data_IF_637630294777
#
_entry.id   IF_637630294777
#
_cell.length_a   1.000
_cell.length_b   1.000
_cell.length_c   1.000
_cell.angle_alpha   90.00
_cell.angle_beta   90.00
_cell.angle_gamma   90.00
#
_symmetry.space_group_name_H-M   'P 1'
#
loop_
_entity.id
_entity.type
_entity.pdbx_description
1 polymer ?
#
# COMPACT_ATOMS: atom_id res chain seq x y z
N UNK A 1 51.00 32.98 61.84
CA UNK A 1 50.69 32.07 62.36
C UNK A 1 51.02 30.30 62.27
N UNK A 2 52.04 30.17 63.11
CA UNK A 2 52.62 28.83 62.71
C UNK A 2 51.44 27.76 62.85
N UNK A 3 51.35 27.24 62.43
CA UNK A 3 50.05 25.34 62.03
C UNK A 3 50.87 24.46 62.90
N UNK A 4 51.31 23.80 64.05
CA UNK A 4 51.87 22.70 64.57
C UNK A 4 51.38 21.38 64.16
N UNK A 5 52.13 20.97 62.94
CA UNK A 5 51.94 19.69 62.77
C UNK A 5 52.34 18.85 63.64
N UNK A 6 51.85 18.48 64.35
CA UNK A 6 51.99 17.21 65.51
C UNK A 6 50.67 16.58 65.91
N UNK A 7 50.63 14.88 65.56
CA UNK A 7 49.81 13.92 65.31
C UNK A 7 48.96 14.31 64.28
N UNK A 8 49.00 13.90 62.46
CA UNK A 8 48.72 13.17 61.74
C UNK A 8 49.41 11.68 61.34
N UNK A 9 47.92 11.51 61.74
CA UNK A 9 48.04 9.44 61.99
C UNK A 9 48.04 8.94 60.27
N UNK A 10 49.23 8.82 59.75
CA UNK A 10 49.63 8.80 58.26
C UNK A 10 48.65 7.46 57.97
N UNK A 11 48.67 6.54 58.66
CA UNK A 11 47.52 5.54 58.37
C UNK A 11 45.93 4.91 58.16
N UNK A 12 45.96 6.50 58.62
CA UNK A 12 44.27 7.27 58.19
C UNK A 12 44.23 7.77 56.86
N UNK A 13 44.87 8.63 56.83
CA UNK A 13 45.04 9.52 55.69
C UNK A 13 45.51 8.29 54.47
N UNK A 14 46.00 7.51 54.16
CA UNK A 14 46.49 6.86 52.87
C UNK A 14 45.76 6.06 53.17
N UNK A 15 44.60 5.18 54.12
CA UNK A 15 43.25 4.50 53.69
C UNK A 15 42.30 5.07 53.17
N UNK A 16 41.97 6.74 53.47
CA UNK A 16 40.74 7.33 53.01
C UNK A 16 41.38 7.59 51.65
N UNK A 17 42.82 8.18 51.31
CA UNK A 17 43.09 8.17 49.92
C UNK A 17 42.87 6.80 48.77
N UNK A 18 42.61 5.29 49.51
CA UNK A 18 42.70 4.35 48.80
C UNK A 18 41.53 4.07 48.11
N UNK A 19 40.50 4.53 49.29
CA UNK A 19 39.10 4.16 49.75
C UNK A 19 38.93 5.20 48.28
N UNK A 20 38.86 6.65 48.39
CA UNK A 20 37.95 7.82 47.50
C UNK A 20 39.00 7.12 46.24
N UNK A 21 39.94 6.64 46.00
CA UNK A 21 40.92 6.11 44.62
C UNK A 21 39.87 4.91 43.63
N UNK A 22 39.49 4.09 45.23
CA UNK A 22 39.05 2.18 44.08
C UNK A 22 36.93 2.95 44.43
N UNK A 23 36.51 3.75 44.71
CA UNK A 23 35.15 4.84 44.60
C UNK A 23 35.37 5.01 43.24
N UNK A 24 36.30 5.73 42.60
CA UNK A 24 36.51 6.58 41.58
C UNK A 24 36.38 5.48 40.76
N UNK A 25 37.20 4.14 40.50
CA UNK A 25 37.15 3.65 39.28
C UNK A 25 36.33 2.47 39.33
N UNK A 26 35.50 2.16 40.56
CA UNK A 26 34.06 1.70 40.00
C UNK A 26 32.87 2.32 40.33
N UNK A 27 32.90 3.66 39.88
CA UNK A 27 31.85 4.85 39.82
C UNK A 27 31.66 4.52 38.04
N UNK A 28 32.73 4.60 37.36
CA UNK A 28 32.80 5.02 35.89
C UNK A 28 32.12 3.41 35.21
N UNK A 29 32.09 2.73 36.01
CA UNK A 29 31.77 1.13 35.46
C UNK A 29 30.38 1.02 35.79
N UNK A 30 29.79 1.24 36.80
CA UNK A 30 28.73 1.26 37.59
C UNK A 30 27.87 2.37 36.03
N UNK A 31 28.28 3.96 36.13
CA UNK A 31 27.41 4.98 35.30
C UNK A 31 27.49 4.12 33.75
N UNK A 32 28.54 3.39 33.17
CA UNK A 32 28.34 2.92 31.78
C UNK A 32 27.97 2.11 31.41
N UNK A 33 27.85 0.42 32.53
CA UNK A 33 26.59 -0.49 32.55
C UNK A 33 25.20 0.33 32.61
N UNK A 34 24.69 1.07 33.26
CA UNK A 34 23.58 1.65 33.19
C UNK A 34 23.34 2.37 31.99
N UNK A 35 24.26 3.40 31.63
CA UNK A 35 24.26 3.83 30.33
C UNK A 35 23.82 2.84 28.79
N UNK A 36 24.59 1.87 28.92
CA UNK A 36 24.09 0.20 28.05
C UNK A 36 23.06 -0.21 28.67
N UNK A 37 22.50 -0.44 29.89
CA UNK A 37 21.21 -0.93 30.04
C UNK A 37 20.06 0.30 29.67
N UNK A 38 19.87 1.29 29.78
CA UNK A 38 19.53 2.48 29.07
C UNK A 38 19.13 2.37 27.48
N UNK A 39 20.33 2.07 26.95
CA UNK A 39 20.12 2.03 25.47
C UNK A 39 19.51 1.00 24.89
N UNK A 40 19.93 -0.53 25.59
CA UNK A 40 19.45 -1.86 25.60
C UNK A 40 18.05 -1.82 26.13
N UNK A 41 17.21 -0.92 26.75
CA UNK A 41 16.15 -0.72 27.16
C UNK A 41 15.45 -0.05 26.36
N UNK A 42 15.98 0.87 25.40
CA UNK A 42 15.56 1.50 24.23
C UNK A 42 15.29 0.72 22.86
N UNK A 43 16.20 -0.04 22.58
CA UNK A 43 16.57 -0.95 21.73
C UNK A 43 15.19 -1.92 21.46
N UNK A 44 14.84 -2.35 22.77
CA UNK A 44 13.55 -3.03 23.24
C UNK A 44 12.28 -2.36 22.74
N UNK A 45 12.05 -1.55 23.40
CA UNK A 45 11.12 -0.37 23.17
C UNK A 45 10.91 -0.11 21.61
N UNK A 46 11.81 -0.03 20.95
CA UNK A 46 12.04 0.13 19.25
C UNK A 46 11.14 -0.87 18.47
N UNK A 47 11.59 -2.08 19.21
CA UNK A 47 11.70 -3.46 19.05
C UNK A 47 9.96 -3.99 19.28
N UNK A 48 9.19 -3.33 20.18
CA UNK A 48 8.17 -3.65 20.53
C UNK A 48 6.96 -2.84 19.70
N UNK A 49 7.70 -1.65 19.35
CA UNK A 49 6.88 -1.07 18.65
C UNK A 49 7.04 -1.42 16.87
N UNK A 50 7.81 -1.93 16.43
CA UNK A 50 7.57 -2.33 15.22
C UNK A 50 6.99 -3.70 15.28
N UNK A 51 7.19 -4.34 16.27
CA UNK A 51 6.39 -5.54 15.99
C UNK A 51 4.67 -5.19 15.86
N UNK A 52 4.29 -4.10 16.89
CA UNK A 52 2.76 -3.31 17.19
C UNK A 52 2.61 -2.80 15.68
N UNK A 53 3.31 -2.38 14.62
CA UNK A 53 3.22 -1.62 13.26
C UNK A 53 3.03 -2.78 12.74
N UNK A 54 3.65 -4.16 12.63
CA UNK A 54 3.42 -5.04 11.80
C UNK A 54 2.17 -5.94 11.95
N UNK A 55 1.98 -6.03 13.58
CA UNK A 55 0.61 -6.86 14.00
C UNK A 55 -0.90 -5.86 13.68
N UNK A 56 -0.29 -4.39 13.83
CA UNK A 56 -1.44 -3.57 13.05
C UNK A 56 -1.68 -3.81 11.48
N UNK A 57 -0.86 -3.88 11.03
CA UNK A 57 -0.52 -3.63 9.53
C UNK A 57 -1.17 -5.68 8.88
N UNK A 58 -0.60 -5.88 9.81
CA UNK A 58 -1.42 -7.40 9.34
C UNK A 58 -2.80 -7.43 9.77
N UNK A 59 -3.59 -7.17 10.86
CA UNK A 59 -4.76 -6.94 11.21
C UNK A 59 -5.45 -6.73 10.25
N UNK A 60 -5.41 -4.68 10.04
CA UNK A 60 -5.80 -3.98 9.20
C UNK A 60 -6.29 -4.72 7.77
N UNK A 61 -5.00 -5.41 7.24
CA UNK A 61 -5.08 -5.67 5.57
C UNK A 61 -5.60 -7.23 5.57
N UNK A 62 -5.68 -7.92 7.17
CA UNK A 62 -6.06 -9.39 6.63
C UNK A 62 -7.38 -9.41 5.81
N UNK A 63 -8.46 -8.66 6.47
CA UNK A 63 -9.78 -9.02 5.93
C UNK A 63 -9.79 -7.86 4.88
N UNK A 64 -8.96 -6.67 4.81
CA UNK A 64 -8.87 -5.82 3.59
C UNK A 64 -7.88 -6.37 1.96
N UNK A 65 -7.24 -6.94 2.32
CA UNK A 65 -6.45 -7.98 0.89
C UNK A 65 -6.99 -9.31 0.73
N UNK A 66 -7.90 -9.71 0.80
CA UNK A 66 -9.01 -11.31 0.42
C UNK A 66 -8.82 -10.91 -1.47
N UNK A 67 -8.82 -12.24 -1.89
CA UNK A 67 -9.18 -12.55 -3.24
C UNK A 67 -10.64 -12.29 -3.47
N UNK A 68 -11.54 -11.70 -2.38
CA UNK A 68 -12.90 -11.49 -2.76
C UNK A 68 -13.79 -10.85 -2.24
N UNK A 69 -13.29 -9.09 -2.45
CA UNK A 69 -14.02 -7.82 -2.00
C UNK A 69 -15.08 -7.76 -2.29
N UNK A 70 -15.64 -8.53 -3.40
CA UNK A 70 -16.98 -7.93 -3.75
C UNK A 70 -17.71 -9.19 -4.35
N UNK A 71 -18.86 -9.69 -4.13
CA UNK A 71 -19.49 -10.64 -4.50
C UNK A 71 -21.32 -10.07 -5.24
N UNK A 72 -21.60 -11.42 -5.67
CA UNK A 72 -22.67 -11.19 -7.00
C UNK A 72 -23.78 -10.76 -6.02
N UNK A 73 -24.57 -9.27 -6.46
CA UNK A 73 -25.33 -8.56 -6.18
C UNK A 73 -25.13 -7.32 -5.01
N UNK A 74 -23.73 -7.60 -4.95
CA UNK A 74 -22.93 -5.68 -4.25
C UNK A 74 -23.47 -4.67 -5.40
N UNK A 75 -23.08 -3.55 -4.44
CA UNK A 75 -23.57 -2.46 -5.20
C UNK A 75 -21.75 -2.27 -5.61
N UNK A 76 -21.50 -1.16 -6.08
CA UNK A 76 -20.12 -0.67 -6.88
C UNK A 76 -19.77 0.31 -5.38
N UNK A 77 -20.33 0.50 -4.83
CA UNK A 77 -19.85 1.47 -3.33
C UNK A 77 -18.95 0.15 -2.62
N UNK A 78 -19.50 -0.94 -2.76
CA UNK A 78 -18.70 -2.16 -2.05
C UNK A 78 -17.15 -1.82 -2.50
N UNK A 79 -16.63 -1.31 -4.11
CA UNK A 79 -15.86 -1.57 -3.79
C UNK A 79 -15.27 -0.22 -3.72
N UNK A 80 -15.54 0.86 -3.62
CA UNK A 80 -15.09 2.35 -2.70
C UNK A 80 -15.24 1.45 -1.52
N UNK A 81 -15.95 1.02 -0.37
CA UNK A 81 -15.55 0.77 0.92
C UNK A 81 -14.19 -0.29 0.87
N UNK A 82 -13.83 -1.04 -0.14
CA UNK A 82 -12.76 -1.97 -0.40
C UNK A 82 -11.42 -0.94 -0.18
N UNK A 83 -11.33 0.25 -0.91
CA UNK A 83 -10.43 1.05 -1.36
C UNK A 83 -10.42 2.07 0.47
N UNK A 84 -11.36 2.37 0.30
CA UNK A 84 -11.50 2.89 2.07
C UNK A 84 -10.91 2.06 3.08
N UNK A 85 -11.18 1.01 3.58
CA UNK A 85 -10.41 -0.08 4.08
C UNK A 85 -8.88 -0.24 3.65
N UNK A 86 -8.12 -0.67 2.68
CA UNK A 86 -6.77 -0.68 2.46
C UNK A 86 -6.21 0.70 2.57
N UNK A 87 -7.13 1.86 2.75
CA UNK A 87 -6.37 3.55 3.18
C UNK A 87 -6.08 3.79 4.56
N UNK A 88 -7.16 3.11 4.99
CA UNK A 88 -7.18 3.25 6.77
C UNK A 88 -6.30 2.23 7.31
N UNK A 89 -5.81 1.13 6.75
CA UNK A 89 -4.71 0.46 7.23
C UNK A 89 -3.10 1.02 7.04
N UNK A 90 -2.95 1.50 5.90
CA UNK A 90 -2.15 2.44 5.34
C UNK A 90 -2.06 3.70 6.56
N UNK A 91 -3.18 4.34 6.50
CA UNK A 91 -3.38 5.26 7.50
C UNK A 91 -2.73 5.84 9.19
N UNK A 92 -3.35 4.21 9.45
CA UNK A 92 -3.35 3.84 10.78
C UNK A 92 -1.30 3.35 11.07
N UNK A 93 -1.15 2.67 10.05
CA UNK A 93 0.72 2.18 9.57
C UNK A 93 1.41 3.13 10.13
N UNK A 94 0.98 4.45 8.91
CA UNK A 94 1.68 5.59 9.02
C UNK A 94 1.40 6.37 10.48
N UNK A 95 0.28 6.33 11.06
CA UNK A 95 0.39 7.17 12.27
C UNK A 95 1.35 6.24 13.15
N UNK A 96 1.45 4.96 13.17
CA UNK A 96 2.34 3.93 14.21
C UNK A 96 3.75 4.98 13.96
N UNK A 97 3.87 4.97 12.55
CA UNK A 97 5.16 4.71 12.07
C UNK A 97 5.87 6.55 12.86
N UNK A 98 4.76 7.48 12.55
CA UNK A 98 5.07 8.48 13.06
C UNK A 98 5.49 8.65 14.69
N UNK A 99 4.73 8.05 15.78
CA UNK A 99 4.50 7.67 17.04
C UNK A 99 6.37 7.27 17.25
N UNK A 100 6.40 5.97 16.56
CA UNK A 100 7.68 5.14 16.15
C UNK A 100 9.19 6.18 15.99
N UNK A 101 9.02 7.22 15.16
CA UNK A 101 9.96 8.81 15.16
C UNK A 101 9.98 9.28 16.04
N UNK A 102 8.96 9.81 16.65
CA UNK A 102 8.95 10.24 18.38
C UNK A 102 9.91 9.82 19.24
N UNK A 103 9.35 8.55 19.20
CA UNK A 103 10.14 7.84 20.33
C UNK A 103 11.60 7.38 19.97
N UNK A 104 11.81 7.26 18.92
CA UNK A 104 13.51 7.05 18.07
C UNK A 104 13.71 8.97 18.75
N UNK A 105 13.24 9.72 18.10
CA UNK A 105 14.12 11.03 18.77
C UNK A 105 14.38 11.18 20.25
N UNK A 106 13.76 10.10 21.17
CA UNK A 106 13.74 10.30 22.62
C UNK A 106 15.07 9.27 23.08
N UNK A 107 16.21 8.89 22.07
CA UNK A 107 17.40 7.91 22.58
C UNK A 107 18.21 8.62 23.06
N UNK A 108 18.59 7.74 24.34
CA UNK A 108 19.40 8.09 24.83
C UNK A 108 21.02 6.97 24.64
N UNK A 109 21.79 7.81 24.66
CA UNK A 109 23.41 7.01 24.52
C UNK A 109 23.24 6.29 23.18
N UNK A 110 22.75 6.45 22.01
CA UNK A 110 22.58 6.43 21.07
C UNK A 110 23.11 7.62 19.85
N UNK A 111 24.06 6.67 19.26
CA UNK A 111 25.02 7.56 18.06
C UNK A 111 23.73 8.21 17.01
N UNK A 112 23.78 10.02 16.84
CA UNK A 112 22.82 10.67 16.63
C UNK A 112 22.61 10.25 15.11
N UNK A 113 24.31 9.97 14.17
CA UNK A 113 24.11 10.08 13.11
C UNK A 113 23.26 8.44 12.33
N UNK A 114 23.16 7.79 13.28
CA UNK A 114 22.37 6.40 13.25
C UNK A 114 21.03 6.39 13.67
N UNK A 115 20.31 7.33 14.41
CA UNK A 115 18.95 7.94 14.93
C UNK A 115 18.20 8.43 13.30
N UNK A 116 19.19 10.02 12.91
CA UNK A 116 18.75 10.52 11.88
C UNK A 116 18.79 9.32 10.44
N UNK A 117 19.77 8.00 10.38
CA UNK A 117 19.07 7.60 9.24
C UNK A 117 17.97 6.97 9.14
N UNK A 118 17.79 6.58 10.87
CA UNK A 118 16.63 5.90 11.02
C UNK A 118 15.35 6.72 10.39
N UNK A 119 15.15 8.07 11.47
CA UNK A 119 14.38 9.24 10.78
C UNK A 119 13.83 9.49 9.32
N UNK A 120 14.94 9.66 8.50
CA UNK A 120 14.96 9.39 7.12
C UNK A 120 14.19 8.33 6.32
N UNK A 121 14.56 7.27 7.43
CA UNK A 121 13.69 6.26 6.36
C UNK A 121 12.36 6.09 6.92
N UNK A 122 12.16 6.47 7.97
CA UNK A 122 10.82 6.29 8.13
C UNK A 122 9.64 7.62 7.55
N UNK A 123 10.73 9.00 7.49
CA UNK A 123 9.95 9.61 6.76
C UNK A 123 9.70 9.60 4.96
N UNK A 124 10.99 8.81 4.33
CA UNK A 124 10.75 8.37 3.11
C UNK A 124 9.79 7.27 2.89
N UNK A 125 9.55 6.39 3.89
CA UNK A 125 8.33 5.52 3.74
C UNK A 125 6.80 6.23 4.31
N UNK A 126 6.91 7.31 4.71
CA UNK A 126 5.52 7.95 4.93
C UNK A 126 5.17 8.57 3.60
N UNK A 127 6.16 9.28 3.28
CA UNK A 127 5.76 9.88 2.02
C UNK A 127 5.35 8.76 0.87
N UNK A 128 5.80 7.87 1.03
CA UNK A 128 5.05 6.59 -0.04
C UNK A 128 3.70 6.36 -0.13
N UNK A 129 3.97 5.89 1.53
CA UNK A 129 2.47 5.71 2.30
C UNK A 129 0.81 6.89 1.59
N UNK A 130 1.57 8.32 1.54
CA UNK A 130 0.87 9.38 1.35
C UNK A 130 0.42 9.42 -0.09
N UNK A 131 1.15 9.43 -1.08
CA UNK A 131 0.94 8.79 -2.57
C UNK A 131 -0.20 7.75 -2.64
N UNK A 132 0.17 6.40 -1.77
CA UNK A 132 -0.73 5.56 -1.61
C UNK A 132 -2.25 5.56 -1.16
N UNK A 133 -2.24 6.62 -0.48
CA UNK A 133 -3.24 6.95 0.26
C UNK A 133 -4.58 7.93 -0.03
N UNK A 134 -3.64 8.79 -1.18
CA UNK A 134 -3.74 9.77 -1.93
C UNK A 134 -4.72 9.09 -3.31
N UNK A 135 -4.33 8.09 -3.68
CA UNK A 135 -4.62 7.19 -4.80
C UNK A 135 -5.81 6.66 -4.55
N UNK A 136 -5.46 5.84 -3.24
CA UNK A 136 -6.61 4.75 -3.18
C UNK A 136 -7.97 5.89 -2.67
N UNK A 137 -7.99 6.69 -1.86
CA UNK A 137 -8.66 8.00 -1.80
C UNK A 137 -10.06 8.47 -3.20
N UNK A 138 -8.76 8.81 -4.57
CA UNK A 138 -9.72 8.60 -5.76
C UNK A 138 -10.03 7.89 -5.89
N UNK A 139 -9.44 6.50 -5.73
CA UNK A 139 -10.62 5.29 -6.52
C UNK A 139 -11.60 5.29 -5.29
N UNK A 140 -11.15 5.34 -3.79
CA UNK A 140 -12.76 5.11 -3.34
C UNK A 140 -13.64 6.18 -3.52
N UNK A 141 -13.39 7.27 -3.50
CA UNK A 141 -14.37 8.64 -4.24
C UNK A 141 -15.42 7.81 -5.56
N UNK A 142 -14.27 7.43 -6.80
CA UNK A 142 -15.09 7.25 -7.99
C UNK A 142 -15.81 5.57 -8.15
N UNK A 143 -15.84 5.36 -7.03
CA UNK A 143 -16.52 3.68 -7.15
C UNK A 143 -17.24 3.79 -5.97
N UNK A 144 -17.75 4.81 -5.08
CA UNK A 144 -19.15 4.90 -4.58
C UNK A 144 -20.31 5.29 -5.30
N UNK A 145 -20.71 4.47 -5.70
CA UNK A 145 -22.15 4.18 -6.32
C UNK A 145 -22.62 3.55 -5.15
N UNK A 146 -23.82 3.83 -4.51
CA UNK A 146 -24.60 2.80 -4.15
C UNK A 146 -25.75 1.97 -4.84
N UNK A 147 -26.43 2.99 -5.81
CA UNK A 147 -27.37 2.90 -6.55
C UNK A 147 -27.22 1.55 -7.44
N UNK A 148 -26.14 1.55 -7.85
CA UNK A 148 -25.60 0.59 -9.24
C UNK A 148 -25.12 -0.69 -8.60
N UNK A 149 -25.56 -2.05 -9.08
CA UNK A 149 -25.27 -3.07 -8.90
C UNK A 149 -23.91 -3.37 -9.48
N UNK A 150 -22.92 -4.32 -8.80
CA UNK A 150 -21.52 -4.36 -10.18
C UNK A 150 -22.34 -5.52 -11.29
N UNK A 151 -21.97 -5.20 -12.27
CA UNK A 151 -22.46 -6.09 -13.29
C UNK A 151 -23.95 -5.59 -14.07
N UNK A 152 -24.53 -4.73 -13.59
CA UNK A 152 -25.66 -3.71 -13.75
C UNK A 152 -26.17 -4.26 -15.11
N UNK A 153 -27.27 -3.90 -15.74
CA UNK A 153 -27.52 -4.29 -17.41
C UNK A 153 -28.42 -2.97 -17.40
N UNK A 154 -28.15 -2.09 -18.92
CA UNK A 154 -28.96 -1.31 -19.11
C UNK A 154 -29.41 -1.81 -20.57
N UNK A 155 -31.07 -1.48 -20.63
CA UNK A 155 -31.83 -1.79 -21.63
C UNK A 155 -31.69 -0.57 -22.94
N UNK A 156 -31.06 0.62 -22.69
CA UNK A 156 -31.10 1.65 -23.83
C UNK A 156 -29.96 2.53 -24.07
N UNK A 157 -29.87 2.73 -24.87
CA UNK A 157 -28.36 3.25 -25.65
C UNK A 157 -27.91 4.63 -24.88
N UNK A 158 -27.91 5.29 -23.93
CA UNK A 158 -28.26 6.28 -23.21
C UNK A 158 -27.35 6.31 -22.11
N UNK A 159 -27.36 5.16 -21.55
CA UNK A 159 -26.13 4.77 -20.27
C UNK A 159 -24.99 4.85 -20.34
N UNK A 160 -24.28 5.35 -21.64
CA UNK A 160 -22.90 5.20 -21.56
C UNK A 160 -22.19 6.12 -20.53
N UNK A 161 -21.60 4.94 -20.59
CA UNK A 161 -20.55 5.28 -18.52
C UNK A 161 -19.58 6.21 -19.74
N UNK A 162 -19.32 7.29 -18.26
CA UNK A 162 -18.20 8.66 -19.02
C UNK A 162 -17.00 8.31 -18.85
N UNK A 163 -16.53 8.59 -19.60
CA UNK A 163 -15.13 8.20 -20.12
C UNK A 163 -14.24 8.88 -18.81
N UNK A 164 -14.50 10.01 -18.41
CA UNK A 164 -13.71 10.62 -17.12
C UNK A 164 -13.87 9.64 -15.91
N UNK A 165 -14.62 9.37 -15.76
CA UNK A 165 -14.74 8.34 -14.63
C UNK A 165 -13.63 6.99 -14.42
N UNK A 166 -14.10 6.67 -15.96
CA UNK A 166 -13.19 5.45 -16.19
C UNK A 166 -11.39 6.10 -16.25
N UNK A 167 -11.21 6.72 -16.96
CA UNK A 167 -10.11 7.18 -17.03
C UNK A 167 -9.36 7.53 -15.52
N UNK A 168 -10.37 7.81 -14.34
CA UNK A 168 -9.86 8.53 -12.76
C UNK A 168 -9.50 6.78 -12.60
N UNK A 169 -10.30 5.95 -12.80
CA UNK A 169 -10.05 4.41 -12.44
C UNK A 169 -8.51 4.30 -12.98
N UNK A 170 -8.72 4.56 -14.12
CA UNK A 170 -6.91 4.18 -14.79
C UNK A 170 -5.92 4.82 -14.21
N UNK A 171 -5.80 6.11 -13.90
CA UNK A 171 -5.25 6.79 -13.39
C UNK A 171 -4.81 6.57 -11.94
N UNK A 172 -5.62 6.13 -11.19
CA UNK A 172 -5.77 5.66 -9.58
C UNK A 172 -4.42 4.36 -9.61
N UNK A 173 -5.41 3.39 -10.65
CA UNK A 173 -4.64 1.95 -10.54
C UNK A 173 -2.95 2.56 -10.74
N UNK A 174 -2.37 3.19 -11.92
CA UNK A 174 -1.13 3.64 -12.53
C UNK A 174 -1.01 4.08 -11.36
N UNK A 175 -1.44 5.07 -10.56
CA UNK A 175 -0.46 5.98 -9.89
C UNK A 175 0.07 4.57 -8.71
N UNK A 176 -0.90 3.67 -8.25
CA UNK A 176 -0.10 3.01 -6.99
C UNK A 176 0.72 1.98 -7.94
N UNK A 177 0.54 1.53 -8.98
CA UNK A 177 1.68 1.21 -9.68
C UNK A 177 2.99 2.09 -10.06
N UNK A 178 3.02 2.63 -10.28
CA UNK A 178 3.98 3.85 -10.27
C UNK A 178 4.97 3.52 -9.12
N UNK A 179 4.29 4.24 -7.70
CA UNK A 179 4.36 4.51 -6.37
C UNK A 179 5.46 2.98 -6.04
N UNK A 180 4.96 2.02 -6.12
CA UNK A 180 5.33 0.04 -5.85
C UNK A 180 6.38 0.01 -6.98
N UNK A 181 6.29 0.13 -8.38
CA UNK A 181 7.93 0.32 -9.02
C UNK A 181 8.94 0.84 -8.38
N UNK A 182 8.65 2.59 -7.89
CA UNK A 182 9.65 3.23 -7.84
C UNK A 182 10.21 2.40 -6.31
N UNK A 183 9.62 2.36 -5.17
CA UNK A 183 9.60 1.48 -4.29
C UNK A 183 11.00 0.16 -4.68
N UNK A 184 10.67 -0.55 -5.79
CA UNK A 184 11.37 -1.32 -5.90
C UNK A 184 10.82 -2.54 -5.70
N UNK A 185 9.35 -2.98 -6.13
CA UNK A 185 8.28 -3.96 -6.72
C UNK A 185 8.26 -4.61 -7.94
N UNK A 186 8.78 -5.56 -8.17
CA UNK A 186 8.48 -5.85 -9.72
C UNK A 186 6.80 -6.09 -9.94
N UNK A 187 7.01 -5.86 -11.01
CA UNK A 187 5.40 -6.30 -11.74
C UNK A 187 5.52 -6.68 -12.73
N UNK A 188 4.57 -8.05 -12.35
CA UNK A 188 4.67 -9.64 -13.60
C UNK A 188 4.21 -9.14 -15.14
N UNK A 189 4.51 -9.20 -16.21
CA UNK A 189 3.59 -9.00 -16.91
C UNK A 189 2.23 -9.80 -16.97
N UNK A 190 2.52 -11.56 -17.13
CA UNK A 190 1.04 -12.55 -16.81
C UNK A 190 1.24 -13.09 -18.34
N UNK A 191 -0.22 -13.28 -17.92
CA UNK A 191 -0.37 -13.86 -19.49
C UNK A 191 -1.35 -13.06 -20.37
N UNK A 192 -1.26 -12.22 -21.57
CA UNK A 192 -2.42 -11.76 -21.95
C UNK A 192 -3.45 -12.60 -22.65
N UNK A 193 -3.45 -13.43 -23.25
CA UNK A 193 -4.16 -14.21 -23.84
C UNK A 193 -4.04 -14.00 -24.96
N UNK A 194 -5.44 -14.73 -26.00
CA UNK A 194 -5.38 -14.45 -27.14
C UNK A 194 -6.88 -12.97 -27.54
N UNK A 195 -6.13 -12.60 -29.29
CA UNK A 195 -7.08 -11.72 -29.34
C UNK A 195 -9.08 -12.33 -29.13
N UNK A 196 -9.98 -11.60 -28.52
CA UNK A 196 -10.87 -11.88 -28.48
C UNK A 196 -12.21 -11.33 -29.60
N UNK A 197 -12.85 -12.08 -30.71
CA UNK A 197 -13.42 -11.66 -31.38
C UNK A 197 -14.76 -11.22 -30.69
N UNK A 198 -15.18 -9.92 -31.33
CA UNK A 198 -16.76 -9.53 -30.86
C UNK A 198 -17.40 -10.18 -30.24
N UNK A 199 -18.14 -11.56 -31.64
CA UNK A 199 -18.90 -13.08 -31.13
C UNK A 199 -19.07 -13.61 -29.84
N UNK A 200 -17.48 -13.07 -28.91
CA UNK A 200 -17.27 -14.03 -27.91
C UNK A 200 -17.58 -12.82 -26.62
N UNK A 201 -18.18 -12.01 -26.79
CA UNK A 201 -18.40 -11.70 -25.33
C UNK A 201 -18.26 -10.42 -25.20
N UNK A 202 -17.15 -9.34 -26.21
CA UNK A 202 -17.37 -8.36 -26.03
C UNK A 202 -18.68 -7.45 -26.48
N UNK A 203 -20.01 -7.81 -26.97
CA UNK A 203 -21.13 -7.28 -26.79
C UNK A 203 -21.91 -7.16 -25.60
N UNK A 204 -21.51 -7.94 -24.91
CA UNK A 204 -21.74 -7.96 -22.98
C UNK A 204 -21.34 -6.87 -22.16
N UNK A 205 -20.07 -6.34 -22.88
CA UNK A 205 -19.49 -5.26 -22.59
C UNK A 205 -20.05 -3.48 -22.36
N UNK A 206 -20.37 -3.97 -23.95
CA UNK A 206 -20.81 -2.54 -24.74
C UNK A 206 -21.63 -2.69 -25.98
N UNK A 207 -22.79 -2.68 -25.86
CA UNK A 207 -23.60 -2.58 -27.04
C UNK A 207 -24.74 -2.34 -26.70
N UNK A 208 -25.36 -1.69 -27.89
CA UNK A 208 -26.10 -0.53 -28.03
C UNK A 208 -27.86 -0.85 -28.29
N UNK A 209 -28.20 -2.59 -28.27
CA UNK A 209 -29.14 -2.80 -28.57
C UNK A 209 -28.88 -4.60 -27.29
N UNK A 210 -30.07 -5.22 -27.18
CA UNK A 210 -29.75 -6.04 -26.58
C UNK A 210 -28.66 -7.24 -26.65
N UNK A 211 -28.17 -7.82 -26.03
CA UNK A 211 -26.69 -9.15 -26.54
C UNK A 211 -27.20 -9.92 -26.55
N UNK A 212 -26.70 -10.94 -27.36
CA UNK A 212 -27.38 -12.07 -28.38
C UNK A 212 -27.21 -13.11 -27.25
N UNK A 213 -28.27 -14.13 -27.72
CA UNK A 213 -28.32 -15.47 -26.41
C UNK A 213 -27.05 -16.20 -26.50
N UNK A 214 -26.41 -16.73 -25.49
CA UNK A 214 -24.91 -17.21 -24.99
C UNK A 214 -23.69 -16.11 -24.99
N UNK A 215 -24.20 -14.71 -25.40
CA UNK A 215 -22.93 -13.72 -25.33
C UNK A 215 -22.74 -13.59 -23.66
N UNK A 216 -23.57 -13.77 -23.09
CA UNK A 216 -23.34 -13.22 -21.47
C UNK A 216 -22.04 -14.74 -21.37
N UNK A 217 -22.73 -15.66 -21.65
CA UNK A 217 -21.84 -17.08 -21.21
C UNK A 217 -20.23 -16.62 -21.69
N UNK A 218 -20.09 -16.66 -22.93
CA UNK A 218 -18.99 -16.06 -23.83
C UNK A 218 -17.79 -15.47 -22.80
N UNK A 219 -18.97 -14.29 -22.26
CA UNK A 219 -17.90 -13.17 -21.19
C UNK A 219 -17.31 -13.74 -20.38
N UNK A 220 -18.60 -14.69 -20.05
CA UNK A 220 -17.89 -15.30 -18.53
C UNK A 220 -16.80 -15.99 -18.68
N UNK A 221 -16.47 -16.87 -19.57
CA UNK A 221 -15.81 -18.05 -20.10
C UNK A 221 -14.15 -17.39 -20.38
N UNK A 222 -14.25 -16.25 -21.09
CA UNK A 222 -13.37 -15.44 -21.63
C UNK A 222 -12.80 -14.26 -20.37
N UNK A 223 -13.20 -13.93 -19.15
CA UNK A 223 -12.88 -12.84 -18.10
C UNK A 223 -11.90 -14.62 -17.59
N UNK A 224 -12.72 -15.52 -17.44
CA UNK A 224 -12.17 -16.86 -16.54
C UNK A 224 -11.13 -16.78 -17.29
N UNK A 225 -10.66 -16.76 -18.11
CA UNK A 225 -9.53 -17.31 -19.13
C UNK A 225 -7.90 -15.94 -18.54
N UNK A 226 -8.71 -14.67 -18.12
CA UNK A 226 -7.77 -13.66 -17.89
C UNK A 226 -6.75 -13.54 -16.68
N UNK A 227 -5.05 -13.60 -17.02
CA UNK A 227 -4.61 -13.30 -15.98
C UNK A 227 -4.81 -11.82 -15.59
N UNK A 228 -4.80 -11.93 -14.01
CA UNK A 228 -4.74 -10.75 -12.99
C UNK A 228 -3.64 -9.62 -13.41
N UNK A 229 -2.48 -10.83 -13.49
CA UNK A 229 -1.37 -9.31 -13.46
C UNK A 229 -1.45 -9.17 -14.96
N UNK A 230 -1.93 -9.53 -16.18
CA UNK A 230 -2.00 -8.89 -17.13
C UNK A 230 -3.25 -8.31 -17.48
N UNK A 231 -4.16 -8.25 -16.72
CA UNK A 231 -5.15 -7.29 -16.77
C UNK A 231 -4.81 -6.05 -15.68
N UNK A 232 -4.22 -6.04 -14.41
CA UNK A 232 -3.47 -4.95 -14.19
C UNK A 232 -2.70 -3.85 -15.55
N UNK A 233 -1.54 -4.44 -15.48
CA UNK A 233 -1.38 -3.96 -16.75
C UNK A 233 -1.79 -3.45 -18.12
N UNK A 234 -3.04 -4.07 -18.04
CA UNK A 234 -3.65 -3.81 -19.21
C UNK A 234 -4.58 -2.44 -18.78
N UNK A 235 -5.13 -2.39 -17.73
CA UNK A 235 -5.74 -1.08 -16.89
C UNK A 235 -4.22 -0.28 -16.98
N UNK A 236 -3.42 0.43 -16.52
CA UNK A 236 -2.14 0.78 -16.30
C UNK A 236 -1.88 1.70 -17.35
N UNK A 237 -2.17 0.95 -18.83
CA UNK A 237 -1.35 1.68 -19.73
C UNK A 237 -3.45 1.80 -20.68
N UNK A 238 -4.27 1.79 -20.08
CA UNK A 238 -5.00 1.81 -21.07
C UNK A 238 -5.30 3.30 -21.81
N UNK A 239 -5.97 3.47 -22.72
CA UNK A 239 -6.42 4.37 -23.09
C UNK A 239 -7.86 4.47 -23.50
N UNK A 240 -8.62 5.08 -23.27
CA UNK A 240 -10.04 5.82 -23.58
C UNK A 240 -10.81 6.15 -24.81
N UNK A 241 -10.01 6.84 -25.56
CA UNK A 241 -10.20 7.19 -26.70
C UNK A 241 -9.55 5.86 -27.94
N UNK A 242 -10.39 6.25 -29.34
CA UNK A 242 -9.71 5.86 -30.25
C UNK A 242 -10.42 4.56 -29.88
N UNK A 243 -11.89 4.54 -29.62
CA UNK A 243 -12.28 2.89 -30.48
C UNK A 243 -12.59 2.85 -31.55
N UNK A 244 -12.53 1.65 -32.23
CA UNK A 244 -12.52 1.11 -33.44
C UNK A 244 -13.76 -0.08 -33.49
N UNK A 245 -14.59 -0.19 -34.33
CA UNK A 245 -15.80 -0.93 -34.04
C UNK A 245 -15.28 -2.30 -34.40
N UNK A 246 -14.00 -2.03 -35.78
CA UNK A 246 -13.36 -3.16 -36.40
C UNK A 246 -12.43 -3.76 -36.15
N UNK A 247 -11.80 -2.62 -35.38
CA UNK A 247 -10.41 -2.88 -34.37
C UNK A 247 -9.80 -4.13 -33.40
N UNK A 248 -8.99 -4.22 -32.74
CA UNK A 248 -8.35 -4.81 -31.36
C UNK A 248 -8.29 -3.60 -30.51
N UNK A 249 -9.61 -3.53 -29.84
CA UNK A 249 -9.52 -2.33 -29.01
C UNK A 249 -8.60 -3.06 -27.54
N UNK A 250 -8.09 -1.68 -26.95
CA UNK A 250 -7.35 -2.02 -25.34
C UNK A 250 -8.77 -1.90 -24.50
N UNK A 251 -8.38 -2.10 -23.19
CA UNK A 251 -9.36 -2.02 -22.18
C UNK A 251 -9.85 -0.89 -22.13
N UNK A 252 -9.51 0.07 -22.27
CA UNK A 252 -9.83 1.50 -21.69
C UNK A 252 -11.51 1.87 -22.88
N UNK A 253 -10.74 1.78 -24.51
CA UNK A 253 -11.14 1.55 -25.19
C UNK A 253 -13.15 0.59 -25.39
N UNK A 254 -12.44 -0.51 -24.53
CA UNK A 254 -13.48 -1.72 -24.63
C UNK A 254 -14.62 -0.87 -23.48
N UNK A 255 -14.23 -0.56 -22.50
CA UNK A 255 -15.06 0.29 -21.06
C UNK A 255 -15.68 0.93 -21.89
N UNK A 256 -15.03 2.36 -22.19
CA UNK A 256 -15.64 3.60 -22.84
C UNK A 256 -16.76 3.59 -23.86
N UNK A 257 -16.28 2.22 -25.31
CA UNK A 257 -16.38 2.79 -26.27
C UNK A 257 -18.17 2.19 -26.28
N UNK A 258 -18.61 2.27 -27.84
CA UNK A 258 -20.00 1.78 -28.03
C UNK A 258 -21.32 2.73 -27.84
N UNK A 259 -21.07 4.38 -27.92
CA UNK A 259 -22.56 4.69 -27.68
C UNK A 259 -23.42 5.27 -28.91
N UNK A 260 -22.85 4.43 -30.17
CA UNK A 260 -23.33 4.98 -31.18
C UNK A 260 -23.66 3.67 -32.32
N UNK A 261 -22.27 2.90 -32.33
CA UNK A 261 -22.19 1.83 -33.22
C UNK A 261 -22.61 1.14 -33.13
N UNK A 262 -23.81 -0.26 -34.06
CA UNK A 262 -24.21 -1.19 -34.61
C UNK A 262 -23.01 -2.57 -33.78
N UNK A 263 -21.56 -2.34 -34.03
CA UNK A 263 -21.26 -3.08 -34.30
C UNK A 263 -19.86 -2.88 -33.02
N UNK A 264 -20.16 -3.88 -31.79
CA UNK A 264 -18.90 -4.25 -30.53
C UNK A 264 -17.41 -4.15 -30.94
N UNK A 265 -16.75 -3.69 -30.59
CA UNK A 265 -15.53 -4.09 -31.19
C UNK A 265 -14.76 -4.92 -31.17
N UNK A 266 -13.60 -5.56 -31.08
CA UNK A 266 -12.80 -6.85 -30.91
C UNK A 266 -11.88 -6.72 -29.80
N UNK A 267 -11.61 -7.11 -28.70
CA UNK A 267 -10.99 -7.24 -27.49
C UNK A 267 -9.68 -7.50 -28.24
N UNK A 268 -8.31 -7.17 -27.86
CA UNK A 268 -6.98 -6.73 -28.47
C UNK A 268 -6.27 -8.43 -27.17
N UNK A 269 -7.24 -8.29 -26.55
CA UNK A 269 -6.51 -10.10 -25.61
C UNK A 269 -7.18 -10.23 -25.12
N UNK A 270 -7.88 -11.48 -24.16
CA UNK A 270 -8.43 -11.67 -23.01
C UNK A 270 -8.36 -10.76 -21.64
N UNK A 271 -6.96 -10.54 -21.99
CA UNK A 271 -6.47 -9.33 -20.64
C UNK A 271 -7.06 -8.09 -20.86
N UNK A 272 -7.29 -7.70 -22.28
CA UNK A 272 -7.93 -6.45 -22.45
C UNK A 272 -9.52 -6.45 -22.43
N UNK A 273 -10.42 -7.84 -22.75
CA UNK A 273 -11.73 -7.71 -21.94
C UNK A 273 -11.83 -7.77 -20.99
N UNK A 274 -11.43 -8.79 -19.77
CA UNK A 274 -11.83 -8.73 -18.55
C UNK A 274 -11.15 -7.46 -17.87
N UNK A 275 -10.11 -6.50 -18.32
CA UNK A 275 -9.55 -5.23 -17.66
C UNK A 275 -10.72 -4.72 -17.88
N UNK A 276 -11.33 -4.43 -19.16
CA UNK A 276 -12.59 -3.75 -19.47
C UNK A 276 -13.53 -3.90 -19.02
N UNK A 277 -14.31 -5.21 -18.31
CA UNK A 277 -14.80 -5.59 -17.73
C UNK A 277 -15.18 -4.97 -16.36
N UNK A 278 -13.65 -5.15 -15.71
CA UNK A 278 -13.49 -4.55 -14.25
C UNK A 278 -13.45 -3.04 -14.48
N UNK A 279 -12.83 -2.76 -15.31
CA UNK A 279 -13.07 -0.84 -15.55
C UNK A 279 -14.77 -0.49 -15.56
N UNK A 280 -15.46 -0.90 -16.16
CA UNK A 280 -16.73 -0.64 -16.62
C UNK A 280 -17.77 -1.10 -14.93
N UNK A 281 -16.84 -1.89 -14.07
CA UNK A 281 -17.77 -2.68 -13.67
C UNK A 281 -17.18 -1.23 -12.07
N UNK A 282 -15.98 -0.98 -12.30
CA UNK A 282 -15.73 -0.01 -10.96
C UNK A 282 -16.49 1.53 -11.26
N UNK A 283 -16.77 1.76 -12.55
CA UNK A 283 -16.63 3.09 -13.01
C UNK A 283 -18.05 3.79 -12.85
N UNK A 284 -18.30 4.56 -12.63
CA UNK A 284 -19.39 5.65 -11.70
C UNK A 284 -20.61 5.54 -12.75
N UNK A 285 -21.75 4.63 -13.16
CA UNK A 285 -22.93 4.70 -14.06
C UNK A 285 -22.40 3.50 -15.31
N UNK A 286 -21.40 3.10 -15.14
CA UNK A 286 -21.13 2.01 -16.02
C UNK A 286 -21.81 0.42 -15.76
N UNK A 287 -22.84 0.35 -16.51
CA UNK A 287 -23.58 -0.63 -17.15
C UNK A 287 -23.11 -1.58 -18.37
N UNK A 288 -23.40 -2.69 -17.95
CA UNK A 288 -23.63 -3.95 -19.04
C UNK A 288 -24.81 -3.84 -20.19
N UNK A 289 -24.53 -4.44 -21.57
CA UNK A 289 -25.72 -4.59 -21.68
C UNK A 289 -26.37 -5.90 -21.68
N UNK A 290 -27.90 -5.32 -21.92
CA UNK A 290 -28.80 -6.07 -21.31
C UNK A 290 -28.72 -7.37 -22.23
N UNK A 291 -28.84 -8.75 -21.29
CA UNK A 291 -28.55 -10.38 -22.26
C UNK A 291 -30.44 -10.53 -22.74
N UNK A 292 -30.07 -10.97 -23.85
CA UNK A 292 -31.03 -12.20 -24.28
C UNK A 292 -32.28 -12.26 -23.20
N UNK A 293 -31.29 -13.70 -22.70
CA UNK A 293 -32.18 -13.99 -21.38
C UNK A 293 -32.01 -13.50 -20.27
N UNK A 294 -33.14 -13.41 -19.64
CA UNK A 294 -33.05 -12.51 -18.16
C UNK A 294 -32.51 -13.45 -17.06
N UNK A 295 -32.11 -15.02 -17.25
CA UNK A 295 -31.12 -15.52 -16.33
C UNK A 295 -30.27 -14.99 -16.87
N UNK A 296 -29.16 -14.87 -17.94
CA UNK A 296 -28.02 -14.97 -18.09
C UNK A 296 -27.89 -13.51 -17.92
N UNK A 297 -28.47 -12.62 -17.25
CA UNK A 297 -28.14 -11.45 -16.10
C UNK A 297 -27.15 -11.55 -15.27
N UNK A 298 -27.40 -12.57 -14.73
CA UNK A 298 -26.79 -13.20 -13.14
C UNK A 298 -25.66 -14.13 -13.73
N UNK A 299 -25.42 -14.06 -15.13
CA UNK A 299 -24.01 -14.70 -15.21
C UNK A 299 -22.73 -13.30 -15.83
N UNK A 300 -23.50 -12.18 -16.20
CA UNK A 300 -22.99 -11.18 -16.42
C UNK A 300 -22.64 -10.74 -15.17
N UNK A 301 -23.37 -10.57 -13.80
CA UNK A 301 -22.67 -10.07 -12.48
C UNK A 301 -21.60 -10.83 -12.26
N UNK A 302 -21.59 -12.35 -12.45
CA UNK A 302 -20.58 -12.99 -11.91
C UNK A 302 -19.16 -12.98 -12.78
N UNK A 303 -19.27 -13.05 -13.82
CA UNK A 303 -18.02 -12.49 -14.64
C UNK A 303 -17.54 -10.71 -14.34
N UNK A 304 -18.24 -10.04 -14.05
CA UNK A 304 -18.06 -8.61 -13.54
C UNK A 304 -17.38 -8.42 -12.33
N UNK A 305 -17.89 -9.11 -11.46
CA UNK A 305 -17.58 -9.79 -9.84
C UNK A 305 -16.71 -10.19 -9.94
N UNK A 306 -16.47 -11.15 -10.88
CA UNK A 306 -14.86 -12.46 -11.03
C UNK A 306 -14.25 -11.16 -11.54
N UNK A 307 -14.11 -10.58 -12.88
CA UNK A 307 -12.88 -9.24 -13.51
C UNK A 307 -12.30 -8.31 -12.23
N UNK A 308 -13.34 -7.80 -11.30
CA UNK A 308 -13.22 -6.87 -10.17
C UNK A 308 -12.50 -7.52 -9.06
N UNK A 309 -12.77 -8.72 -9.11
CA UNK A 309 -11.50 -9.25 -7.95
C UNK A 309 -10.40 -9.77 -8.11
N UNK A 310 -10.18 -9.79 -9.18
CA UNK A 310 -8.88 -10.43 -9.88
C UNK A 310 -8.02 -8.90 -9.63
N UNK A 311 -8.58 -8.00 -10.44
CA UNK A 311 -8.01 -6.54 -10.30
C UNK A 311 -8.01 -5.99 -8.97
N UNK A 312 -8.96 -6.11 -8.23
CA UNK A 312 -8.28 -5.95 -6.73
C UNK A 312 -7.67 -6.74 -5.69
N UNK A 313 -7.39 -8.13 -5.88
CA UNK A 313 -6.00 -9.29 -5.15
C UNK A 313 -5.31 -8.69 -5.86
N UNK A 314 -4.89 -8.25 -7.19
CA UNK A 314 -3.48 -7.87 -7.60
C UNK A 314 -3.19 -7.06 -6.92
N UNK A 315 -3.97 -5.89 -7.04
CA UNK A 315 -3.57 -4.60 -6.68
C UNK A 315 -3.19 -4.80 -4.64
N UNK A 316 -4.15 -5.51 -4.13
CA UNK A 316 -3.81 -5.76 -3.05
C UNK A 316 -2.19 -6.22 -2.86
N UNK A 317 -2.15 -7.28 -3.45
CA UNK A 317 -0.60 -7.96 -3.33
C UNK A 317 0.54 -6.56 -3.99
N UNK A 318 0.24 -5.56 -4.55
CA UNK A 318 1.38 -5.13 -4.89
C UNK A 318 1.18 -3.98 -3.85
N UNK A 319 0.26 -3.70 -3.48
CA UNK A 319 -0.02 -2.87 -2.29
C UNK A 319 1.10 -3.65 -1.09
N UNK A 320 0.83 -4.70 -0.37
CA UNK A 320 1.06 -5.15 0.21
C UNK A 320 3.08 -5.13 0.20
N UNK A 321 3.27 -5.65 -0.68
CA UNK A 321 4.73 -5.88 -1.22
C UNK A 321 5.44 -4.40 -0.83
N UNK A 322 4.88 -3.33 -1.64
CA UNK A 322 5.22 -1.74 -1.45
C UNK A 322 5.45 -1.92 0.33
N UNK A 323 4.62 -2.21 1.03
CA UNK A 323 4.38 -2.09 2.57
C UNK A 323 5.53 -2.70 2.96
N UNK A 324 5.83 -3.81 2.76
CA UNK A 324 6.37 -4.72 3.39
C UNK A 324 7.79 -4.70 3.03
N UNK A 325 8.18 -4.07 1.73
CA UNK A 325 9.88 -3.54 1.43
C UNK A 325 9.86 -2.31 2.46
N UNK A 326 8.78 -1.35 2.63
CA UNK A 326 9.62 0.00 3.26
C UNK A 326 9.53 -0.14 4.79
N UNK A 327 8.51 -1.21 5.39
CA UNK A 327 9.23 -1.77 6.79
C UNK A 327 10.36 -2.20 6.77
N UNK A 328 10.84 -3.13 5.81
CA UNK A 328 12.05 -3.85 6.17
C UNK A 328 12.97 -2.82 5.93
N UNK A 329 13.35 -1.73 5.15
CA UNK A 329 14.15 -0.41 4.75
C UNK A 329 13.95 0.21 6.45
N UNK A 330 13.31 0.01 7.03
CA UNK A 330 13.15 0.92 8.44
C UNK A 330 14.02 -0.27 9.51
N UNK A 331 13.30 -1.47 9.46
CA UNK A 331 14.06 -2.50 10.51
C UNK A 331 15.30 -2.74 10.34
N UNK A 332 15.59 -2.45 8.68
CA UNK A 332 17.32 -2.48 9.01
C UNK A 332 18.45 -1.20 9.01
N UNK A 333 17.59 0.03 9.19
CA UNK A 333 18.08 1.20 9.97
C UNK A 333 18.10 0.96 11.27
N UNK A 334 17.25 0.72 11.59
CA UNK A 334 17.35 0.38 13.01
C UNK A 334 17.64 -0.53 13.87
N UNK A 335 18.31 -1.69 13.28
CA UNK A 335 18.89 -2.77 13.77
C UNK A 335 20.61 -2.34 13.60
N UNK A 336 20.54 -1.21 12.42
CA UNK A 336 22.03 -0.22 12.57
C UNK A 336 22.26 0.79 13.53
N UNK A 337 21.37 0.74 14.42
CA UNK A 337 21.58 1.82 15.99
C UNK A 337 22.40 1.58 16.48
N UNK A 338 23.42 2.47 16.62
CA UNK A 338 24.91 2.03 17.32
C UNK A 338 24.74 2.92 19.06
N UNK A 339 25.51 2.10 20.35
CA UNK A 339 25.82 2.97 21.43
C UNK A 339 26.87 3.86 21.17
N UNK A 340 26.45 5.12 21.82
CA UNK A 340 27.10 6.24 22.09
C UNK A 340 27.11 6.83 23.57
N UNK A 341 28.28 6.63 23.98
CA UNK A 341 28.76 7.46 25.13
C UNK A 341 28.94 9.00 24.60
N UNK A 342 28.25 9.55 25.49
CA UNK A 342 28.24 10.75 25.61
C UNK A 342 29.22 11.54 26.87
N UNK A 343 29.75 11.89 26.22
CA UNK A 343 31.39 12.44 27.46
C UNK A 343 30.73 13.08 27.27
N UNK A 344 29.90 13.53 28.87
CA UNK A 344 29.66 14.42 30.29
C UNK A 344 31.14 15.42 29.52
N UNK A 345 31.13 16.68 29.39
CA UNK A 345 32.20 17.47 29.90
C UNK A 345 32.91 17.38 31.38
N UNK A 346 33.85 16.36 31.74
CA UNK A 346 34.40 16.52 32.76
C UNK A 346 35.02 18.30 32.91
N UNK A 347 34.40 18.89 33.40
CA UNK A 347 34.89 20.10 34.20
C UNK A 347 36.19 20.15 34.47
N UNK A 348 37.58 20.15 33.91
CA UNK A 348 38.55 20.19 34.63
C UNK A 348 39.15 21.57 35.42
N UNK A 349 38.09 21.53 36.72
CA UNK A 349 38.94 22.57 37.47
C UNK A 349 39.97 22.36 37.35
N UNK A 350 40.85 23.34 36.56
CA UNK A 350 42.20 23.51 36.82
C UNK A 350 42.51 24.25 37.84
N UNK A 351 43.30 23.52 38.85
CA UNK A 351 44.45 23.41 39.65
C UNK A 351 45.36 24.68 39.29
N UNK A 352 45.07 26.27 39.71
CA UNK A 352 45.80 27.54 39.29
C UNK A 352 47.02 26.81 40.83
N UNK A 353 47.74 26.23 40.54
CA UNK A 353 48.96 26.26 41.82
C UNK A 353 49.36 27.40 42.07
N UNK A 354 49.63 28.07 43.23
CA UNK A 354 50.35 29.31 43.71
C UNK A 354 51.38 29.58 43.51
#
# INVERSE_FOLDING_TARGET
MKINIKNINIKSICATLFISLFLSCNNGVIEDLQKKNIFSDFLIKIGHGFQDIFGFFGNAMGDALGFSAVKSGDKKSEVGKHFEKVKKGLEDTKNQLSTLSGKISEAKNADGSTIETVKVAIKGTIEVFDKLISSLTKLAGITNDGSTEIGASASSKSDAVNASDVKTVIEGVKDIIDAAEKSGVKIDPGKVGIQVANGNGPKSVFHNAQAADGDAKKLADEVGKADPWAMIDKIRNAKTDGFSASGDNSAGQLATGGSSSANSGTAATNADLAAAVALKAMAKGGKFTQPADSDAGAVVKGAAVSAVNKVLGILNVIIRKTVDIHLDKIGKAVKGIKYSETIGESTEVGIATK
#
